data_IF_145746435304
#
_entry.id   IF_145746435304
#
_cell.length_a   1.000
_cell.length_b   1.000
_cell.length_c   1.000
_cell.angle_alpha   90.00
_cell.angle_beta   90.00
_cell.angle_gamma   90.00
#
_symmetry.space_group_name_H-M   'P 1'
#
loop_
_entity.id
_entity.type
_entity.pdbx_description
1 polymer ?
#
# COMPACT_ATOMS: atom_id res chain seq x y z
N UNK A 1 13.27 -7.08 3.04
CA UNK A 1 12.53 -7.90 4.08
C UNK A 1 11.31 -7.35 4.39
N UNK A 2 10.14 -8.61 3.21
CA UNK A 2 8.67 -8.27 2.91
C UNK A 2 7.94 -9.70 4.07
N UNK A 3 9.16 -10.12 4.38
CA UNK A 3 8.84 -11.51 5.47
C UNK A 3 7.72 -11.76 6.85
N UNK A 4 7.98 -10.08 7.03
CA UNK A 4 7.25 -9.33 8.30
C UNK A 4 5.93 -9.44 7.91
N UNK A 5 5.05 -9.33 7.01
CA UNK A 5 3.45 -9.65 6.27
C UNK A 5 3.67 -11.53 6.53
N UNK A 6 3.02 -11.95 7.58
CA UNK A 6 3.02 -13.22 7.81
C UNK A 6 1.38 -13.67 6.81
N UNK A 7 1.77 -15.45 6.88
CA UNK A 7 0.57 -15.32 5.98
C UNK A 7 -1.06 -15.51 6.54
N UNK A 8 -0.99 -16.01 8.04
CA UNK A 8 -2.24 -14.91 8.97
C UNK A 8 -3.00 -13.76 8.59
N UNK A 9 -1.42 -12.80 8.58
CA UNK A 9 -2.57 -11.36 8.24
C UNK A 9 -2.70 -11.09 7.23
N UNK A 10 -2.34 -11.60 5.64
CA UNK A 10 -2.88 -11.69 4.50
C UNK A 10 -4.08 -12.47 4.33
N UNK A 11 -4.33 -13.24 5.40
CA UNK A 11 -5.55 -14.54 5.98
C UNK A 11 -6.43 -13.28 6.31
N UNK A 12 -6.18 -12.43 7.22
CA UNK A 12 -6.77 -11.93 8.29
C UNK A 12 -7.34 -10.91 7.29
N UNK A 13 -6.62 -10.03 6.40
CA UNK A 13 -7.46 -9.09 5.47
C UNK A 13 -7.98 -9.68 4.04
N UNK A 14 -7.60 -10.84 3.91
CA UNK A 14 -8.84 -11.20 3.09
C UNK A 14 -9.77 -11.79 3.60
N UNK A 15 -10.01 -11.91 4.43
CA UNK A 15 -11.01 -12.24 4.94
C UNK A 15 -11.85 -10.67 5.81
N UNK A 16 -11.48 -9.73 6.16
CA UNK A 16 -11.82 -8.82 6.09
C UNK A 16 -12.45 -8.17 4.87
N UNK A 17 -12.11 -8.17 3.22
CA UNK A 17 -12.42 -7.62 2.34
C UNK A 17 -13.55 -8.96 1.58
N UNK A 18 -14.13 -9.69 2.36
CA UNK A 18 -14.75 -11.05 2.23
C UNK A 18 -14.65 -12.12 1.17
N UNK A 19 -13.12 -12.09 1.18
CA UNK A 19 -12.65 -13.17 0.02
C UNK A 19 -12.94 -14.72 0.80
N UNK A 20 -13.57 -15.64 -0.16
CA UNK A 20 -14.08 -16.65 0.34
C UNK A 20 -12.59 -18.15 0.45
N UNK A 21 -12.35 -17.64 -0.67
CA UNK A 21 -10.69 -18.81 -0.94
C UNK A 21 -9.69 -18.22 -1.70
N UNK A 22 -8.17 -18.20 -0.94
CA UNK A 22 -7.08 -17.75 -1.02
C UNK A 22 -6.24 -18.91 -1.48
N UNK A 23 -5.07 -18.71 -2.88
CA UNK A 23 -4.75 -19.11 -3.69
C UNK A 23 -3.44 -19.29 -3.08
N UNK A 24 -2.46 -20.49 -3.07
CA UNK A 24 -1.15 -20.10 -2.61
C UNK A 24 -0.26 -18.65 -3.26
N UNK A 25 -0.31 -18.88 -4.41
CA UNK A 25 0.06 -17.86 -5.21
C UNK A 25 0.17 -16.01 -4.73
N UNK A 26 -1.42 -16.08 -4.03
CA UNK A 26 -1.38 -15.05 -3.55
C UNK A 26 -0.89 -14.00 -2.45
N UNK A 27 0.05 -14.79 -1.59
CA UNK A 27 0.91 -14.39 -0.62
C UNK A 27 2.16 -13.99 -1.16
N UNK A 28 2.79 -14.13 -2.17
CA UNK A 28 3.41 -13.52 -2.92
C UNK A 28 3.10 -11.92 -3.23
N UNK A 29 1.82 -12.44 -4.47
CA UNK A 29 1.74 -11.36 -4.72
C UNK A 29 1.17 -10.33 -4.00
N UNK A 30 0.73 -10.82 -2.82
CA UNK A 30 0.53 -9.28 -1.90
C UNK A 30 1.09 -8.53 -1.34
N UNK A 31 2.23 -9.16 -1.19
CA UNK A 31 3.50 -8.72 -0.54
C UNK A 31 4.00 -8.06 -1.45
N UNK A 32 4.41 -8.02 -2.46
CA UNK A 32 4.64 -7.22 -3.53
C UNK A 32 3.52 -6.34 -3.91
N UNK A 33 2.89 -6.20 -4.40
CA UNK A 33 1.73 -4.93 -3.70
C UNK A 33 1.65 -3.91 -2.77
N UNK A 34 1.86 -4.60 -1.42
CA UNK A 34 1.88 -3.75 -0.26
C UNK A 34 3.36 -3.16 -0.51
N UNK A 35 4.24 -3.79 -0.59
CA UNK A 35 5.86 -3.13 -0.85
C UNK A 35 6.04 -2.12 -2.04
N UNK A 36 5.14 -2.07 -3.22
CA UNK A 36 5.00 -0.77 -4.11
C UNK A 36 3.94 0.18 -3.39
N UNK A 37 3.01 0.15 -3.19
CA UNK A 37 1.76 0.80 -2.46
C UNK A 37 3.06 1.90 -0.75
N UNK A 38 3.77 0.90 -0.28
CA UNK A 38 4.40 1.38 0.35
C UNK A 38 5.60 2.47 0.45
N UNK A 39 6.18 1.87 -0.76
CA UNK A 39 7.13 3.16 -1.39
C UNK A 39 6.66 4.03 -1.94
N UNK A 40 5.38 3.73 -2.74
CA UNK A 40 4.86 5.26 -3.22
C UNK A 40 4.53 6.39 -2.30
N UNK A 41 4.07 5.84 -1.58
CA UNK A 41 3.58 6.49 0.15
C UNK A 41 4.06 7.25 0.86
N UNK A 42 5.46 6.66 0.57
CA UNK A 42 7.06 6.48 1.43
C UNK A 42 7.58 7.80 0.58
N UNK A 43 7.55 8.00 -0.68
CA UNK A 43 8.41 8.38 -1.62
C UNK A 43 7.62 9.93 -1.49
N UNK A 44 6.21 9.90 -1.86
CA UNK A 44 5.59 10.76 -1.93
C UNK A 44 4.88 11.79 -0.19
N UNK A 45 5.60 11.09 0.93
CA UNK A 45 5.74 11.76 2.23
C UNK A 45 7.15 12.10 1.89
N UNK A 46 7.99 11.68 1.50
CA UNK A 46 9.49 12.11 1.35
C UNK A 46 9.48 13.43 0.92
N UNK A 47 8.77 13.61 -0.43
CA UNK A 47 9.13 14.74 -0.90
C UNK A 47 8.17 16.08 -0.68
N UNK A 48 7.36 15.97 0.33
CA UNK A 48 6.36 16.78 0.92
C UNK A 48 7.27 17.05 1.68
N UNK A 49 8.02 16.37 2.89
CA UNK A 49 9.20 16.80 3.76
C UNK A 49 9.72 18.00 3.38
N UNK A 50 10.77 16.92 2.14
CA UNK A 50 11.80 17.82 1.54
C UNK A 50 11.73 19.44 1.27
N UNK A 51 9.97 19.72 0.41
CA UNK A 51 10.12 20.65 0.11
C UNK A 51 9.65 21.85 1.51
N UNK A 52 8.84 20.97 2.69
CA UNK A 52 8.76 21.81 4.00
C UNK A 52 10.12 22.06 4.82
N UNK A 53 11.39 21.94 3.70
CA UNK A 53 12.53 21.41 5.42
C UNK A 53 12.44 20.86 6.18
N UNK A 54 11.70 20.18 6.73
CA UNK A 54 11.34 19.13 7.39
C UNK A 54 12.10 17.73 7.95
N UNK A 55 12.70 17.18 8.86
CA UNK A 55 13.14 16.11 8.94
C UNK A 55 12.20 15.05 10.02
N UNK A 56 11.09 15.36 9.83
CA UNK A 56 9.98 14.62 10.49
C UNK A 56 8.90 14.34 9.72
N UNK A 57 8.70 13.30 9.30
CA UNK A 57 7.35 13.43 8.41
C UNK A 57 6.18 13.46 9.37
N UNK A 58 4.84 14.10 9.09
CA UNK A 58 4.20 14.11 10.26
C UNK A 58 2.44 13.71 9.39
N UNK A 59 1.63 12.96 10.41
CA UNK A 59 0.43 12.80 9.68
C UNK A 59 -0.09 13.44 8.41
N UNK A 60 -0.30 14.90 8.39
CA UNK A 60 -0.39 15.82 8.24
C UNK A 60 -0.69 15.40 6.37
N UNK A 61 0.64 14.90 6.19
CA UNK A 61 1.21 15.10 4.96
C UNK A 61 0.55 13.11 4.05
N UNK A 62 0.28 12.55 5.06
CA UNK A 62 -0.91 11.71 4.45
C UNK A 62 -2.13 11.86 4.40
N UNK A 63 -2.82 12.79 5.03
CA UNK A 63 -3.99 12.87 5.07
C UNK A 63 -4.27 13.63 3.59
N UNK A 64 -3.03 14.92 3.08
CA UNK A 64 -3.85 15.17 1.66
C UNK A 64 -3.88 14.77 0.39
N UNK A 65 -3.52 13.56 0.30
CA UNK A 65 -3.13 12.34 -0.56
C UNK A 65 -3.94 11.21 -0.70
N UNK A 66 -4.44 10.59 1.08
CA UNK A 66 -5.35 9.81 0.77
C UNK A 66 -7.05 9.70 0.66
N UNK A 67 -6.79 10.77 0.12
CA UNK A 67 -8.85 11.24 -0.32
C UNK A 67 -9.31 10.26 -1.53
N UNK A 68 -9.78 9.06 -0.79
CA UNK A 68 -10.55 7.99 -1.54
C UNK A 68 -10.84 8.13 -2.89
N UNK A 69 -10.07 6.89 -3.75
CA UNK A 69 -10.08 6.25 -5.00
C UNK A 69 -8.93 6.95 -5.69
N UNK A 70 -8.51 7.71 -5.79
CA UNK A 70 -7.33 8.44 -6.90
C UNK A 70 -6.07 7.50 -6.92
N UNK A 71 -5.61 7.03 -5.75
CA UNK A 71 -4.13 6.50 -5.60
C UNK A 71 -4.14 4.84 -6.73
N UNK A 72 -5.38 3.94 -6.64
CA UNK A 72 -5.48 2.83 -7.29
C UNK A 72 -5.22 3.38 -9.15
N UNK A 73 -6.21 4.46 -9.30
CA UNK A 73 -6.83 4.65 -11.17
C UNK A 73 -5.16 5.15 -11.99
N UNK A 74 -4.19 5.62 -10.80
CA UNK A 74 -2.95 6.30 -11.31
C UNK A 74 -1.94 5.06 -11.75
N UNK A 75 -1.66 3.30 -11.25
CA UNK A 75 -0.88 2.73 -11.42
C UNK A 75 -1.24 1.74 -11.66
N UNK A 76 -1.76 1.43 -13.10
CA UNK A 76 -1.52 0.37 -14.37
C UNK A 76 -2.30 -1.20 -13.54
N UNK A 77 -3.24 -0.42 -12.41
CA UNK A 77 -4.07 -2.27 -12.22
C UNK A 77 -5.26 -2.12 -13.00
N UNK A 78 -5.43 -1.44 -14.18
CA UNK A 78 -6.53 -1.61 -14.83
C UNK A 78 -6.43 -2.78 -16.13
N UNK A 79 -5.08 -3.40 -15.73
CA UNK A 79 -4.90 -4.62 -16.42
C UNK A 79 -5.37 -6.36 -16.22
N UNK A 80 -6.14 -5.93 -15.02
CA UNK A 80 -6.65 -7.44 -14.83
C UNK A 80 -7.99 -7.27 -14.77
N UNK A 81 -8.70 -7.24 -16.11
CA UNK A 81 -9.82 -8.32 -16.59
C UNK A 81 -9.80 -8.68 -18.18
#
# INVERSE_FOLDING_TARGET
>A
SVEVITKPGIRRLARRGGVKRIRGLIYEESRGVLKIFLENVIRDAVTYTEHTRRKTVTAMERDGKLRRGAYWSSNGLSAIN
#
